data_IF_770350639589
#
_entry.id   IF_770350639589
#
_cell.length_a   1.000
_cell.length_b   1.000
_cell.length_c   1.000
_cell.angle_alpha   90.00
_cell.angle_beta   90.00
_cell.angle_gamma   90.00
#
_symmetry.space_group_name_H-M   'P 1'
#
loop_
_entity.id
_entity.type
_entity.pdbx_description
1 polymer ?
#
# COMPACT_ATOMS: atom_id res chain seq x y z
N UNK A 1 13.41 13.50 2.73
CA UNK A 1 13.62 13.42 1.47
C UNK A 1 12.62 11.60 1.62
N UNK A 2 12.40 11.40 0.67
CA UNK A 2 11.61 9.91 0.93
C UNK A 2 13.25 8.93 1.35
N UNK A 3 12.95 7.75 2.18
CA UNK A 3 14.50 7.56 2.35
C UNK A 3 14.53 6.27 1.41
N UNK A 4 13.94 5.56 0.37
CA UNK A 4 14.21 4.88 -0.42
C UNK A 4 13.79 5.08 -1.94
N UNK A 5 13.52 6.14 -2.06
CA UNK A 5 12.90 6.31 -3.64
C UNK A 5 11.81 5.86 -3.88
N UNK A 6 11.01 5.07 -3.02
CA UNK A 6 9.90 4.27 -3.59
C UNK A 6 9.07 4.86 -3.86
N UNK A 7 8.75 4.96 -5.23
CA UNK A 7 7.28 5.74 -5.84
C UNK A 7 6.27 4.80 -6.23
N UNK A 8 6.47 3.53 -6.60
CA UNK A 8 5.75 2.37 -7.24
C UNK A 8 5.93 1.37 -6.24
N UNK A 9 4.30 1.43 -5.81
CA UNK A 9 3.86 0.03 -4.64
C UNK A 9 3.07 -0.72 -5.52
N UNK A 10 2.62 -2.07 -5.27
CA UNK A 10 1.85 -3.29 -5.55
C UNK A 10 0.97 -3.82 -4.24
N UNK A 11 -0.51 -3.98 -4.14
CA UNK A 11 -0.67 -4.39 -3.25
C UNK A 11 -0.72 -6.16 -3.39
N UNK A 12 0.51 -6.85 -2.89
CA UNK A 12 0.23 -8.10 -2.49
C UNK A 12 -0.72 -8.96 -1.95
N UNK A 13 -0.91 -8.45 -0.68
CA UNK A 13 -1.66 -9.06 -0.03
C UNK A 13 -3.25 -8.26 0.46
N UNK A 14 -3.73 -9.21 1.19
CA UNK A 14 -4.95 -8.02 1.49
C UNK A 14 -5.96 -9.16 2.94
N UNK A 15 -5.72 -8.16 3.95
CA UNK A 15 -6.64 -9.42 4.97
C UNK A 15 -7.55 -8.69 5.14
N UNK A 16 -8.95 -9.48 5.74
CA UNK A 16 -9.99 -9.47 6.28
C UNK A 16 -10.16 -9.68 7.60
N UNK A 17 -11.03 -8.51 7.88
CA UNK A 17 -12.17 -9.53 9.66
C UNK A 17 -13.07 -10.89 9.20
N UNK A 18 -13.40 -10.92 10.50
CA UNK A 18 -14.58 -11.95 10.57
C UNK A 18 -15.87 -11.60 10.16
N UNK A 19 -16.06 -10.01 9.42
CA UNK A 19 -17.26 -9.43 9.22
C UNK A 19 -17.02 -9.38 7.61
N UNK A 20 -15.51 -9.80 6.80
CA UNK A 20 -15.43 -9.83 5.74
C UNK A 20 -15.08 -8.20 4.67
N UNK A 21 -14.83 -7.20 6.45
CA UNK A 21 -14.20 -6.04 6.37
C UNK A 21 -12.60 -6.44 6.21
N UNK A 22 -12.40 -4.91 5.02
CA UNK A 22 -10.47 -4.99 4.74
C UNK A 22 -10.01 -4.10 5.92
N UNK A 23 -8.91 -4.91 6.53
CA UNK A 23 -8.63 -4.52 7.91
C UNK A 23 -7.05 -4.06 7.39
N UNK A 24 -6.14 -4.87 6.69
CA UNK A 24 -5.04 -4.31 6.17
C UNK A 24 -4.64 -4.81 4.93
N UNK A 25 -4.06 -3.72 4.34
CA UNK A 25 -3.18 -4.78 3.06
C UNK A 25 -1.83 -4.48 3.27
N UNK A 26 -0.96 -5.39 2.05
CA UNK A 26 0.31 -5.56 2.47
C UNK A 26 0.71 -4.80 1.41
N UNK A 27 1.39 -4.08 1.01
CA UNK A 27 2.48 -3.62 -0.41
C UNK A 27 4.10 -3.72 -0.51
N UNK A 28 4.34 -4.12 -1.73
CA UNK A 28 5.34 -4.48 -2.11
C UNK A 28 5.91 -3.23 -3.00
N UNK A 29 6.98 -2.34 -2.29
CA UNK A 29 7.83 -1.34 -3.58
C UNK A 29 8.41 -2.17 -4.30
N UNK A 30 8.16 -1.71 -5.68
CA UNK A 30 8.90 -2.43 -6.47
C UNK A 30 10.25 -2.74 -6.77
N UNK A 31 10.80 -1.26 -6.74
CA UNK A 31 11.87 -1.04 -6.77
C UNK A 31 12.88 -2.09 -5.66
N UNK A 32 12.23 -1.73 -3.83
CA UNK A 32 13.51 -2.18 -3.43
C UNK A 32 12.99 -3.86 -2.74
N UNK A 33 11.56 -4.21 -3.35
CA UNK A 33 10.84 -5.48 -2.95
C UNK A 33 10.69 -5.63 -1.76
N UNK A 34 10.57 -4.02 -1.12
CA UNK A 34 10.29 -4.06 0.35
C UNK A 34 8.81 -4.35 0.49
N UNK A 35 8.42 -5.24 1.38
CA UNK A 35 6.98 -5.26 1.87
C UNK A 35 6.33 -4.53 3.15
N UNK A 36 5.77 -4.01 3.47
CA UNK A 36 5.12 -3.13 4.68
C UNK A 36 3.69 -3.15 4.49
N UNK A 37 3.17 -3.79 5.78
CA UNK A 37 1.53 -3.30 5.89
C UNK A 37 1.40 -2.39 6.39
N UNK A 38 -0.01 -1.77 5.82
CA UNK A 38 -1.00 -0.42 5.72
C UNK A 38 -2.39 -0.25 5.80
N UNK A 39 -2.66 1.07 6.36
CA UNK A 39 -4.13 0.49 6.42
C UNK A 39 -4.40 0.99 5.32
N UNK A 40 -5.54 -0.11 4.90
CA UNK A 40 -6.17 0.22 3.33
C UNK A 40 -7.04 1.10 3.30
N UNK A 41 -7.06 1.94 4.31
CA UNK A 41 -7.81 3.60 4.68
C UNK A 41 -7.31 4.51 3.61
N UNK A 42 -5.49 4.52 3.93
CA UNK A 42 -4.97 4.86 3.58
C UNK A 42 -4.33 5.40 1.97
N UNK A 43 -4.93 4.44 1.20
CA UNK A 43 -4.87 4.19 -0.22
C UNK A 43 -6.01 5.13 -0.97
N UNK A 44 -7.04 5.61 -0.23
CA UNK A 44 -8.15 6.77 -0.30
C UNK A 44 -7.47 8.32 0.14
N UNK A 45 -6.54 8.07 0.93
CA UNK A 45 -6.08 9.37 0.77
C UNK A 45 -5.26 9.84 -0.52
N UNK A 46 -5.91 10.52 -1.34
CA UNK A 46 -5.24 11.33 -2.37
C UNK A 46 -3.50 12.12 -2.83
N UNK A 47 -4.34 12.95 -0.83
CA UNK A 47 -2.71 13.83 -0.97
C UNK A 47 -1.31 12.89 -0.79
N UNK A 48 -1.42 11.43 0.08
CA UNK A 48 -0.24 10.79 0.29
C UNK A 48 -0.02 9.70 -1.18
N UNK A 49 -1.10 9.69 -1.67
CA UNK A 49 -0.98 8.14 -2.88
C UNK A 49 -2.07 8.54 -3.77
N UNK A 50 -1.12 8.27 -4.83
CA UNK A 50 -1.84 8.58 -6.16
C UNK A 50 -1.74 7.37 -6.89
N UNK A 51 -3.35 6.87 -7.29
CA UNK A 51 -3.57 6.00 -7.59
C UNK A 51 -3.21 5.70 -9.17
N UNK A 52 -2.92 4.71 -9.73
CA UNK A 52 -2.59 4.59 -11.50
C UNK A 52 -0.80 4.67 -11.69
N UNK A 53 -0.67 4.47 -12.65
CA UNK A 53 0.53 4.55 -13.58
C UNK A 53 1.00 5.70 -14.32
N UNK A 54 1.56 6.26 -13.35
CA UNK A 54 2.66 7.17 -14.18
C UNK A 54 3.74 8.25 -14.86
#
# INVERSE_FOLDING_TARGET
MPLNKEKHFIIIEVEYDEDSAVVSCLIEAIMSKRSIHIQWRDLKDTAQWVQGWK
#
